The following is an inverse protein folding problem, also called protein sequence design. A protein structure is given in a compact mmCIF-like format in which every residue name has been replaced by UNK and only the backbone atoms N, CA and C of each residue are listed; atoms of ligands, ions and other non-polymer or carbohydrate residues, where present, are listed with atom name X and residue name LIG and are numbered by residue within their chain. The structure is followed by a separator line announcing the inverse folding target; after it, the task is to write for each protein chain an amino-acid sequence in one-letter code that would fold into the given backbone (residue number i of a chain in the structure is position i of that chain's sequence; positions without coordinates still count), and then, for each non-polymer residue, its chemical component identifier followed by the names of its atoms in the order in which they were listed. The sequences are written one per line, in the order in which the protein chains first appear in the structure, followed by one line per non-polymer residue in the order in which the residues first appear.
data_IF_832845245543
#
_entry.id   IF_832845245543
#
_cell.length_a   1.000
_cell.length_b   1.000
_cell.length_c   1.000
_cell.angle_alpha   90.00
_cell.angle_beta   90.00
_cell.angle_gamma   90.00
#
_symmetry.space_group_name_H-M   'P 1'
#
loop_
_entity.id
_entity.type
_entity.pdbx_description
1 polymer ?
#
# COMPACT_ATOMS: atom_id res chain seq x y z
N UNK A 1 -5.54 6.94 -19.06
CA UNK A 1 -5.49 7.49 -17.76
C UNK A 1 -5.89 6.97 -16.65
N UNK A 2 -4.93 7.40 -15.73
CA UNK A 2 -4.71 6.32 -14.57
C UNK A 2 -5.23 7.21 -13.41
N UNK A 3 -6.35 7.70 -13.45
CA UNK A 3 -7.33 8.48 -11.89
C UNK A 3 -8.15 7.53 -11.62
N UNK A 4 -8.32 6.33 -12.33
CA UNK A 4 -9.47 5.13 -12.09
C UNK A 4 -8.84 4.31 -11.05
N UNK A 5 -9.88 4.62 -10.40
CA UNK A 5 -9.50 3.77 -8.73
C UNK A 5 -10.32 2.26 -8.14
N UNK A 6 -9.17 1.58 -8.15
CA UNK A 6 -10.04 -0.15 -7.99
C UNK A 6 -10.17 -0.36 -6.38
N UNK A 7 -11.64 -0.96 -6.34
CA UNK A 7 -11.77 -1.16 -4.68
C UNK A 7 -11.16 -2.20 -4.51
N UNK A 8 -10.12 -2.27 -2.88
CA UNK A 8 -8.92 -2.96 -3.04
C UNK A 8 -9.98 -4.77 -2.72
N UNK A 9 -11.09 -4.98 -2.95
CA UNK A 9 -11.34 -6.13 -2.90
C UNK A 9 -11.27 -6.90 -3.99
N UNK A 10 -11.15 -5.66 -5.59
CA UNK A 10 -11.09 -6.62 -6.65
C UNK A 10 -9.69 -6.25 -7.09
N UNK A 11 -8.71 -6.19 -5.93
CA UNK A 11 -7.52 -6.15 -6.37
C UNK A 11 -6.77 -7.49 -7.18
N UNK A 12 -6.10 -7.80 -7.78
CA UNK A 12 -5.87 -8.69 -9.14
C UNK A 12 -4.22 -9.00 -8.60
N UNK A 13 -3.17 -10.23 -8.39
CA UNK A 13 -2.04 -10.12 -9.04
C UNK A 13 -1.89 -9.89 -9.87
N UNK A 14 -0.77 -9.07 -10.49
CA UNK A 14 -0.11 -9.01 -11.74
C UNK A 14 -0.59 -8.40 -12.28
N UNK A 15 -1.99 -7.50 -11.78
CA UNK A 15 -3.17 -6.47 -12.84
C UNK A 15 -2.86 -5.09 -11.98
N UNK A 16 -1.78 -4.36 -12.20
CA UNK A 16 -1.91 -2.60 -12.32
C UNK A 16 -2.72 -2.19 -12.01
N UNK A 17 -3.26 -1.72 -10.34
CA UNK A 17 -4.06 -0.59 -9.69
C UNK A 17 -3.98 0.42 -9.51
N UNK A 18 -4.66 1.43 -8.99
CA UNK A 18 -4.83 2.27 -8.27
C UNK A 18 -6.11 2.27 -7.17
N UNK A 19 -5.33 2.09 -6.04
CA UNK A 19 -6.19 1.89 -4.74
C UNK A 19 -5.92 2.85 -3.53
N UNK A 20 -7.06 3.50 -3.22
CA UNK A 20 -6.91 4.33 -2.21
C UNK A 20 -7.64 4.06 -0.98
N UNK A 21 -7.36 4.43 0.18
CA UNK A 21 -7.84 3.87 1.26
C UNK A 21 -7.11 4.60 2.78
N UNK A 22 -8.24 4.06 3.70
CA UNK A 22 -7.64 4.87 5.11
C UNK A 22 -6.36 3.35 5.26
N UNK A 23 -5.25 4.88 5.94
CA UNK A 23 -4.56 4.24 6.44
C UNK A 23 -4.40 3.37 7.80
N UNK A 24 -4.35 2.14 8.38
CA UNK A 24 -4.64 1.31 9.29
C UNK A 24 -3.56 0.92 10.03
N UNK A 25 -2.46 0.48 9.62
CA UNK A 25 -1.28 0.48 10.09
C UNK A 25 -0.23 0.93 9.54
N UNK A 26 0.68 1.26 10.24
CA UNK A 26 2.24 1.58 9.56
C UNK A 26 3.35 0.57 10.50
N UNK A 27 4.41 0.51 10.19
CA UNK A 27 4.85 -0.61 10.52
C UNK A 27 6.41 -0.30 10.04
N UNK A 28 7.70 -0.82 10.79
CA UNK A 28 9.28 -0.55 10.10
C UNK A 28 9.73 -2.12 10.46
N UNK A 29 9.56 -2.95 9.39
CA UNK A 29 10.43 -4.22 9.39
C UNK A 29 12.12 -4.06 10.04
N UNK A 30 11.98 -4.30 11.26
CA UNK A 30 13.77 -3.89 11.09
C UNK A 30 14.49 -5.53 11.19
N UNK A 31 13.85 -6.62 10.41
CA UNK A 31 14.43 -7.80 9.80
C UNK A 31 15.43 -7.52 8.51
N UNK A 32 14.54 -6.62 7.67
CA UNK A 32 14.83 -6.85 6.49
C UNK A 32 16.37 -6.29 6.31
N UNK A 33 16.77 -6.64 5.35
CA UNK A 33 18.55 -6.06 5.01
C UNK A 33 18.17 -5.01 5.16
N UNK A 34 17.21 -4.45 4.17
CA UNK A 34 17.53 -2.81 3.81
C UNK A 34 15.78 -2.38 4.83
N UNK A 35 16.19 -1.07 5.47
CA UNK A 35 14.20 -0.72 6.31
C UNK A 35 13.60 -0.59 5.52
N UNK A 36 12.73 -0.79 5.91
CA UNK A 36 11.37 -1.19 5.11
C UNK A 36 10.28 -1.03 6.06
N UNK A 37 9.29 0.16 5.22
CA UNK A 37 8.18 1.03 5.91
C UNK A 37 7.17 -0.19 5.18
N UNK A 38 6.22 -0.36 6.01
CA UNK A 38 4.90 -1.20 5.75
C UNK A 38 3.68 0.02 6.30
N UNK A 39 2.83 -0.31 4.90
CA UNK A 39 1.61 0.37 5.33
C UNK A 39 0.46 -0.52 4.63
N UNK A 40 -0.29 -0.65 5.95
CA UNK A 40 -1.61 -1.09 5.55
C UNK A 40 -2.63 -0.11 4.96
N UNK A 41 -3.53 -0.70 4.06
CA UNK A 41 -4.39 0.61 3.30
C UNK A 41 -5.58 -0.48 3.39
N UNK A 42 -6.43 0.25 3.73
CA UNK A 42 -7.98 -0.38 3.80
C UNK A 42 -9.41 0.24 3.24
N UNK A 43 -9.99 -0.28 2.37
CA UNK A 43 -11.53 0.39 2.18
C UNK A 43 -12.36 -0.24 2.02
N UNK A 44 -13.70 -0.08 2.05
CA UNK A 44 -14.66 -1.26 1.69
C UNK A 44 -14.83 -2.49 1.77
N UNK A 45 -14.01 -2.47 0.34
CA UNK A 45 -13.84 -3.83 0.55
C UNK A 45 -12.62 -4.58 0.15
N UNK A 46 -11.61 -4.04 1.03
CA UNK A 46 -11.17 -5.14 1.69
C UNK A 46 -9.34 -4.16 1.81
N UNK A 47 -8.47 -5.15 1.66
CA UNK A 47 -7.28 -4.06 2.35
C UNK A 47 -5.81 -4.60 1.37
N UNK A 48 -4.88 -3.64 1.43
CA UNK A 48 -3.69 -4.17 0.45
C UNK A 48 -2.94 -3.28 1.78
N UNK A 49 -1.70 -4.24 1.28
CA UNK A 49 -0.43 -3.82 1.98
C UNK A 49 0.64 -3.39 0.78
N UNK A 50 1.35 -2.20 1.45
CA UNK A 50 2.52 -1.39 0.58
C UNK A 50 4.07 -1.20 1.57
N UNK A 51 4.26 -1.57 0.55
CA UNK A 51 6.15 -1.88 1.04
C UNK A 51 7.35 -0.98 0.38
N UNK A 52 7.84 -0.10 1.41
CA UNK A 52 8.48 0.39 1.07
C UNK A 52 10.16 0.63 1.40
N UNK A 53 10.60 -0.30 0.09
CA UNK A 53 12.51 -0.28 0.58
C UNK A 53 13.00 0.75 0.72
N UNK A 54 13.82 0.45 1.50
CA UNK A 54 15.11 1.83 2.11
C UNK A 54 13.94 3.27 2.20
N UNK A 55 13.08 2.79 3.11
CA UNK A 55 12.35 4.04 4.24
C UNK A 55 12.11 3.44 5.65
N UNK A 56 11.72 4.50 6.64
CA UNK A 56 11.67 4.51 7.44
C UNK A 56 10.27 5.54 8.21
N UNK A 57 10.20 6.05 6.60
CA UNK A 57 9.02 7.00 7.27
C UNK A 57 8.43 7.71 5.80
N UNK A 58 7.57 8.18 5.47
CA UNK A 58 7.06 9.36 4.32
C UNK A 58 6.32 10.69 5.07
N UNK A 59 6.61 11.33 5.05
CA UNK A 59 6.14 12.45 5.56
C UNK A 59 4.62 12.77 5.40
N UNK A 60 4.06 12.93 6.29
CA UNK A 60 2.65 13.41 6.16
C UNK A 60 1.54 11.97 6.45
N UNK A 61 2.37 10.87 6.78
CA UNK A 61 1.47 9.92 7.03
C UNK A 61 1.21 9.11 7.82
N UNK A 62 -0.02 9.16 8.44
CA UNK A 62 -0.56 8.70 10.17
C UNK A 62 -1.71 7.81 9.77
N UNK A 63 -1.70 7.02 10.92
CA UNK A 63 -2.96 5.93 11.06
C UNK A 63 -4.20 7.12 10.83
N UNK A 64 -5.31 6.37 10.02
CA UNK A 64 -6.56 7.22 9.93
C UNK A 64 -6.47 8.10 9.00
N UNK A 65 -5.11 8.35 8.25
CA UNK A 65 -5.46 9.35 7.26
C UNK A 65 -5.64 8.45 5.99
N UNK A 66 -5.70 8.80 4.72
CA UNK A 66 -5.71 8.41 3.70
C UNK A 66 -4.37 8.49 2.52
N UNK A 67 -4.78 7.69 1.47
CA UNK A 67 -3.42 7.63 0.67
C UNK A 67 -3.97 6.82 -0.06
N UNK A 68 -3.41 6.92 -1.74
CA UNK A 68 -3.07 6.38 -2.92
C UNK A 68 -2.27 6.07 -3.04
N UNK A 69 -2.19 4.63 -3.80
CA UNK A 69 -0.96 4.02 -4.23
C UNK A 69 -1.20 3.13 -5.25
N UNK A 70 -0.37 3.19 -6.44
CA UNK A 70 -0.16 2.61 -7.58
C UNK A 70 0.82 1.66 -7.86
N UNK A 71 0.50 0.77 -8.62
CA UNK A 71 0.98 -0.11 -8.95
C UNK A 71 0.91 -1.55 -9.14
N UNK A 72 1.36 -2.81 -8.97
CA UNK A 72 0.88 -3.89 -9.37
C UNK A 72 0.85 -4.74 -8.49
N UNK A 73 0.22 -5.21 -7.84
CA UNK A 73 -0.30 -6.46 -6.69
C UNK A 73 0.84 -7.58 -6.96
N UNK A 74 1.63 -8.14 -5.69
CA UNK A 74 2.00 -9.52 -5.65
C UNK A 74 1.22 -10.15 -4.67
N UNK A 75 0.98 -11.65 -4.99
CA UNK A 75 0.36 -12.12 -4.19
C UNK A 75 1.28 -12.97 -2.98
N UNK A 76 0.96 -12.61 -1.33
CA UNK A 76 1.67 -12.83 -0.72
C UNK A 76 0.97 -13.53 0.60
N UNK A 77 1.81 -14.08 1.21
CA UNK A 77 0.91 -14.59 2.77
C UNK A 77 0.09 -14.09 3.36
N UNK A 78 0.24 -12.92 3.15
CA UNK A 78 -0.47 -11.60 4.15
C UNK A 78 -1.82 -11.48 3.14
N UNK A 79 -1.97 -11.59 1.77
CA UNK A 79 -2.92 -10.94 0.70
C UNK A 79 -1.98 -10.37 0.04
N UNK A 80 -2.58 -9.73 -1.11
CA UNK A 80 -2.08 -8.28 -1.97
C UNK A 80 -1.03 -7.54 -1.71
N UNK A 81 0.04 -7.59 -1.87
CA UNK A 81 1.26 -6.41 -1.33
C UNK A 81 1.43 -5.84 -2.96
N UNK A 82 1.64 -4.33 -2.83
CA UNK A 82 2.32 -3.62 -3.59
C UNK A 82 3.84 -3.12 -3.16
N UNK A 83 5.20 -3.51 -3.84
CA UNK A 83 6.37 -2.92 -3.66
C UNK A 83 6.97 -1.60 -4.10
N UNK A 84 7.07 -1.20 -2.89
CA UNK A 84 7.42 0.31 -3.75
C UNK A 84 6.49 1.09 -4.74
N UNK A 85 5.16 1.27 -4.34
CA UNK A 85 4.09 1.61 -4.96
C UNK A 85 4.62 3.11 -5.33
N UNK A 86 4.08 3.91 -6.60
CA UNK A 86 3.97 5.27 -6.37
C UNK A 86 2.45 6.18 -5.11
N UNK A 87 3.18 6.94 -5.20
CA UNK A 87 1.59 7.00 -3.86
C UNK A 87 1.15 8.26 -3.77
N UNK A 88 0.23 9.04 -3.82
CA UNK A 88 -0.06 10.24 -3.13
C UNK A 88 -0.70 10.20 -1.46
N UNK A 89 -0.78 11.36 -1.28
CA UNK A 89 -1.17 11.42 0.09
C UNK A 89 -2.29 12.12 -0.01
N UNK A 90 -3.79 12.32 0.25
CA UNK A 90 -5.49 12.54 -0.03
C UNK A 90 -5.30 13.45 1.28
#
# INVERSE_FOLDING_TARGET
MNGEITPMGNAKARVRGRFEGQIRRIRIQPQAAVPTLEIVLEDDSGRVSALFMGRRGIAGIECGGRLAIEGTPVASERGLTLYNPVYDLL
#
